data_IF_948209688097
#
_entry.id   IF_948209688097
#
_cell.length_a   1.000
_cell.length_b   1.000
_cell.length_c   1.000
_cell.angle_alpha   90.00
_cell.angle_beta   90.00
_cell.angle_gamma   90.00
#
_symmetry.space_group_name_H-M   'P 1'
#
loop_
_entity.id
_entity.type
_entity.pdbx_description
1 polymer ?
#
# COMPACT_ATOMS: atom_id res chain seq x y z
N UNK A 1 -23.39 16.37 97.79
CA UNK A 1 -24.21 17.75 97.85
C UNK A 1 -24.38 18.17 96.34
N UNK A 2 -25.92 18.12 96.43
CA UNK A 2 -26.09 18.72 95.09
C UNK A 2 -26.08 17.80 93.38
N UNK A 3 -27.01 17.27 93.15
CA UNK A 3 -27.53 16.74 92.27
C UNK A 3 -27.91 17.44 90.96
N UNK A 4 -27.96 17.52 89.70
CA UNK A 4 -28.58 17.80 89.00
C UNK A 4 -28.91 16.97 87.87
N UNK A 5 -30.47 16.71 87.46
CA UNK A 5 -30.89 15.69 86.29
C UNK A 5 -30.77 16.31 85.74
N UNK A 6 -30.50 15.93 84.13
CA UNK A 6 -30.46 16.68 82.76
C UNK A 6 -31.73 15.60 81.91
N UNK A 7 -32.77 16.43 81.45
CA UNK A 7 -33.75 15.74 80.80
C UNK A 7 -33.24 15.55 79.38
N UNK A 8 -33.37 14.13 79.04
CA UNK A 8 -32.87 13.67 77.72
C UNK A 8 -34.08 13.97 76.78
N UNK A 9 -34.01 14.82 76.10
CA UNK A 9 -35.04 14.91 75.01
C UNK A 9 -34.88 14.34 73.33
N UNK A 10 -36.46 13.43 73.03
CA UNK A 10 -35.94 12.71 72.32
C UNK A 10 -36.35 13.35 70.87
N UNK A 11 -35.46 13.46 69.49
CA UNK A 11 -35.72 14.40 68.38
C UNK A 11 -36.08 13.27 67.58
N UNK A 12 -37.22 12.82 67.19
CA UNK A 12 -37.63 12.20 65.79
C UNK A 12 -36.79 12.56 64.68
N UNK A 13 -35.81 12.26 63.94
CA UNK A 13 -35.48 12.66 62.71
C UNK A 13 -36.70 11.62 61.41
N UNK A 14 -37.13 11.90 60.66
CA UNK A 14 -37.92 11.96 59.51
C UNK A 14 -36.76 11.76 58.89
N UNK A 15 -35.94 10.64 58.46
CA UNK A 15 -35.30 10.16 57.17
C UNK A 15 -36.66 10.22 56.04
N UNK A 16 -36.27 11.42 55.30
CA UNK A 16 -37.07 11.56 53.65
C UNK A 16 -36.00 10.75 52.52
N UNK A 17 -36.40 9.63 51.89
CA UNK A 17 -35.42 8.83 51.19
C UNK A 17 -35.59 9.32 49.82
N UNK A 18 -34.81 10.10 49.67
CA UNK A 18 -34.81 11.55 48.41
C UNK A 18 -33.93 9.70 47.12
N UNK A 19 -34.92 9.43 46.40
CA UNK A 19 -34.67 8.54 45.26
C UNK A 19 -34.00 9.08 44.55
N UNK A 20 -32.29 9.11 44.63
CA UNK A 20 -32.16 9.59 43.01
C UNK A 20 -32.07 8.35 41.98
N UNK A 21 -32.87 8.99 40.62
CA UNK A 21 -33.09 8.06 39.63
C UNK A 21 -31.68 7.77 38.80
N UNK A 22 -30.79 7.04 38.56
CA UNK A 22 -29.64 7.38 37.78
C UNK A 22 -30.09 7.22 36.12
N UNK A 23 -30.23 8.63 35.80
CA UNK A 23 -30.18 8.83 34.37
C UNK A 23 -28.84 7.97 33.74
N UNK A 24 -29.65 6.88 33.43
CA UNK A 24 -28.74 5.99 32.19
C UNK A 24 -28.69 6.47 31.02
N UNK A 25 -27.20 7.44 30.31
CA UNK A 25 -27.17 8.40 29.83
C UNK A 25 -26.92 7.12 28.60
N UNK A 26 -27.90 6.98 27.59
CA UNK A 26 -27.40 5.90 26.45
C UNK A 26 -26.47 6.45 25.70
N UNK A 27 -25.16 6.10 25.60
CA UNK A 27 -24.51 6.62 24.53
C UNK A 27 -24.71 6.02 23.60
N UNK A 28 -24.54 7.22 21.94
CA UNK A 28 -24.86 6.64 20.78
C UNK A 28 -24.14 5.17 20.57
N UNK A 29 -24.38 4.40 20.33
CA UNK A 29 -24.00 3.13 19.31
C UNK A 29 -23.03 4.04 18.27
N UNK A 30 -21.61 4.08 18.44
CA UNK A 30 -21.04 4.25 17.16
C UNK A 30 -21.28 2.95 16.36
N UNK A 31 -22.15 3.44 14.96
CA UNK A 31 -22.39 2.64 14.15
C UNK A 31 -21.45 2.36 13.31
N UNK A 32 -20.37 1.57 13.66
CA UNK A 32 -19.28 1.24 12.56
C UNK A 32 -19.43 0.02 11.74
N UNK A 33 -20.23 1.31 10.60
CA UNK A 33 -20.48 0.05 9.22
C UNK A 33 -19.22 -0.12 8.93
N UNK A 34 -18.92 -1.31 9.45
CA UNK A 34 -18.05 -2.12 8.81
C UNK A 34 -18.17 -2.63 7.08
N UNK A 35 -18.65 -1.07 6.06
CA UNK A 35 -18.39 -1.83 5.12
C UNK A 35 -16.98 -2.72 4.33
N UNK A 36 -17.97 -3.80 4.04
CA UNK A 36 -16.59 -4.82 3.72
C UNK A 36 -15.92 -3.78 2.01
N UNK A 37 -14.92 -3.57 2.39
CA UNK A 37 -14.25 -2.93 1.11
C UNK A 37 -13.80 -4.11 0.06
N UNK A 38 -14.45 -4.02 -0.99
CA UNK A 38 -14.03 -4.97 -2.03
C UNK A 38 -12.49 -4.59 -2.51
N UNK A 39 -11.85 -5.03 -1.79
CA UNK A 39 -10.00 -4.50 -1.94
C UNK A 39 -9.61 -5.35 -3.32
N UNK A 40 -9.04 -5.12 -3.93
CA UNK A 40 -8.27 -6.04 -5.07
C UNK A 40 -6.76 -5.90 -4.72
N UNK A 41 -5.97 -6.47 -5.24
CA UNK A 41 -4.46 -6.78 -5.06
C UNK A 41 -3.97 -7.10 -6.62
N UNK A 42 -2.79 -6.34 -7.13
CA UNK A 42 -2.07 -6.06 -8.32
C UNK A 42 -0.50 -6.56 -7.58
N UNK A 43 0.69 -7.16 -8.33
CA UNK A 43 1.92 -7.33 -7.84
C UNK A 43 2.34 -6.62 -9.33
N UNK A 44 3.54 -5.46 -9.49
CA UNK A 44 4.19 -4.94 -10.13
C UNK A 44 5.70 -4.66 -10.43
N UNK A 45 6.35 -5.44 -10.95
CA UNK A 45 7.64 -5.35 -11.69
C UNK A 45 8.37 -3.95 -12.24
N UNK A 46 8.67 -2.68 -11.92
CA UNK A 46 9.45 -1.65 -12.77
C UNK A 46 10.48 -1.18 -12.60
N UNK A 47 11.42 -2.63 -12.30
CA UNK A 47 12.99 -1.68 -11.79
C UNK A 47 12.62 -1.66 -9.96
N UNK A 48 13.65 -1.41 -9.56
CA UNK A 48 13.80 -1.03 -8.10
C UNK A 48 12.56 -1.23 -7.43
N UNK A 49 12.25 -2.17 -6.21
CA UNK A 49 11.17 -1.79 -5.43
C UNK A 49 10.98 -0.80 -4.43
N UNK A 50 12.12 0.00 -4.27
CA UNK A 50 11.66 1.12 -3.64
C UNK A 50 11.00 2.21 -4.32
N UNK A 51 11.38 2.54 -5.68
CA UNK A 51 10.42 3.40 -6.76
C UNK A 51 9.40 2.74 -6.68
N UNK A 52 8.91 1.82 -6.82
CA UNK A 52 7.74 1.29 -6.92
C UNK A 52 6.54 1.52 -5.46
N UNK A 53 7.27 0.86 -4.44
CA UNK A 53 6.92 1.40 -2.74
C UNK A 53 6.51 2.66 -3.10
N UNK A 54 7.49 3.63 -3.44
CA UNK A 54 7.17 5.00 -2.56
C UNK A 54 6.21 5.70 -3.07
N UNK A 55 5.91 5.35 -4.39
CA UNK A 55 5.19 6.13 -5.81
C UNK A 55 3.32 5.59 -4.91
N UNK A 56 3.09 3.96 -5.14
CA UNK A 56 2.07 3.76 -4.93
C UNK A 56 1.74 3.82 -3.38
N UNK A 57 2.80 3.81 -2.47
CA UNK A 57 2.21 4.85 -1.01
C UNK A 57 1.11 6.24 -1.35
N UNK A 58 1.99 6.97 -2.07
CA UNK A 58 1.11 8.15 -2.19
C UNK A 58 -0.13 8.19 -2.77
N UNK A 59 -0.52 7.21 -3.62
CA UNK A 59 -1.54 7.06 -4.44
C UNK A 59 -3.27 7.18 -3.82
N UNK A 60 -3.83 7.85 -3.90
CA UNK A 60 -5.16 7.96 -3.19
C UNK A 60 -5.90 6.68 -3.82
N UNK A 61 -6.48 5.76 -2.76
CA UNK A 61 -7.36 4.32 -2.86
C UNK A 61 -6.18 3.02 -2.52
N UNK A 62 -4.88 3.49 -2.67
CA UNK A 62 -4.02 2.71 -2.31
C UNK A 62 -4.07 2.48 -0.55
N UNK A 63 -4.20 0.93 -0.59
CA UNK A 63 -4.54 0.65 1.18
C UNK A 63 -3.03 0.39 1.56
N UNK A 64 -2.46 -0.45 0.55
CA UNK A 64 -1.54 -1.21 1.10
C UNK A 64 -0.64 -1.37 -0.26
N UNK A 65 1.05 -1.28 0.41
CA UNK A 65 2.11 -1.58 -1.06
C UNK A 65 3.05 -2.52 0.18
N UNK A 66 3.75 -3.83 -0.47
CA UNK A 66 4.48 -4.70 0.14
C UNK A 66 5.59 -4.96 -0.89
N UNK A 67 6.93 -4.46 -0.49
CA UNK A 67 8.02 -4.63 -1.59
C UNK A 67 8.51 -6.29 -1.61
N UNK A 68 8.79 -7.03 -2.44
CA UNK A 68 8.66 -8.42 -2.64
C UNK A 68 9.39 -9.21 -3.51
N UNK A 69 9.35 -10.17 -3.96
CA UNK A 69 9.65 -10.85 -5.17
C UNK A 69 8.96 -12.03 -5.68
N UNK A 70 8.90 -11.87 -7.04
CA UNK A 70 7.80 -12.87 -7.66
C UNK A 70 7.57 -13.11 -9.49
N UNK A 71 7.85 -13.91 -9.43
CA UNK A 71 7.52 -14.71 -11.19
C UNK A 71 9.11 -15.70 -11.03
N UNK A 72 9.72 -15.92 -10.27
CA UNK A 72 10.55 -17.27 -10.28
C UNK A 72 10.47 -18.11 -9.33
N UNK A 73 11.84 -18.93 -9.65
CA UNK A 73 11.45 -20.66 -9.20
C UNK A 73 11.90 -20.63 -7.87
N UNK A 74 12.66 -20.09 -7.50
CA UNK A 74 13.35 -20.33 -5.76
C UNK A 74 12.41 -19.91 -4.48
N UNK A 75 11.81 -20.89 -3.97
CA UNK A 75 11.32 -20.75 -2.74
C UNK A 75 12.11 -19.50 -1.82
N UNK A 76 11.48 -18.99 -1.04
CA UNK A 76 12.09 -18.38 -0.05
C UNK A 76 13.37 -17.43 -0.48
N UNK A 77 13.44 -16.63 -1.38
CA UNK A 77 14.66 -16.07 -1.86
C UNK A 77 15.37 -15.13 -0.88
N UNK A 78 16.21 -14.39 -0.70
CA UNK A 78 17.19 -14.13 -0.25
C UNK A 78 17.08 -12.53 -1.13
N UNK A 79 17.42 -11.42 -0.62
CA UNK A 79 17.74 -10.32 -1.36
C UNK A 79 18.96 -10.34 -2.05
N UNK A 80 19.99 -10.75 -1.87
CA UNK A 80 21.19 -11.36 -2.39
C UNK A 80 21.26 -12.27 -3.70
N UNK A 81 20.54 -13.19 -3.26
CA UNK A 81 20.35 -14.14 -4.06
C UNK A 81 19.02 -13.84 -5.73
N UNK A 82 18.56 -12.49 -4.86
CA UNK A 82 17.51 -12.27 -5.90
C UNK A 82 18.42 -11.01 -7.17
N UNK A 83 19.65 -10.05 -6.44
CA UNK A 83 20.70 -9.71 -7.02
C UNK A 83 21.46 -10.48 -8.01
N UNK A 84 21.69 -11.52 -7.38
CA UNK A 84 22.41 -12.25 -8.37
C UNK A 84 22.17 -13.08 -9.32
N UNK A 85 20.77 -12.52 -9.81
CA UNK A 85 20.05 -13.26 -10.74
C UNK A 85 19.55 -14.76 -10.57
N UNK A 86 20.41 -15.49 -9.70
CA UNK A 86 20.05 -17.09 -9.80
C UNK A 86 18.78 -17.45 -9.16
N UNK A 87 17.34 -16.42 -8.61
CA UNK A 87 16.63 -16.76 -8.40
C UNK A 87 14.97 -17.17 -9.21
N UNK A 88 15.50 -16.16 -10.42
CA UNK A 88 14.51 -16.18 -11.71
C UNK A 88 13.11 -14.98 -11.42
N UNK A 89 13.44 -13.99 -9.74
CA UNK A 89 12.71 -13.37 -9.33
C UNK A 89 12.79 -11.94 -10.02
N UNK A 90 11.52 -10.73 -10.13
CA UNK A 90 11.33 -9.84 -10.17
C UNK A 90 11.43 -9.02 -8.71
N UNK A 91 12.60 -8.57 -8.63
CA UNK A 91 11.41 -7.02 -7.81
C UNK A 91 10.38 -6.45 -8.16
N UNK A 92 9.32 -6.54 -7.12
CA UNK A 92 8.07 -6.45 -6.96
C UNK A 92 7.30 -5.38 -5.60
N UNK A 93 6.02 -4.94 -6.40
CA UNK A 93 5.27 -3.98 -5.04
C UNK A 93 4.51 -4.72 -5.50
N UNK A 94 3.71 -5.78 -4.37
CA UNK A 94 2.03 -5.79 -3.99
C UNK A 94 1.24 -5.13 -3.30
N UNK A 95 0.58 -4.49 -4.61
CA UNK A 95 -0.37 -3.21 -3.72
C UNK A 95 -1.77 -3.93 -3.77
N UNK A 96 -2.06 -3.38 -2.82
CA UNK A 96 -3.88 -3.66 -2.21
C UNK A 96 -4.28 -2.09 -2.60
N UNK A 97 -5.75 -2.33 -3.34
CA UNK A 97 -5.92 -1.01 -3.59
C UNK A 97 -8.03 -1.04 -3.37
N UNK A 98 -8.33 0.05 -3.21
CA UNK A 98 -9.76 -0.02 -3.09
C UNK A 98 -10.15 0.28 -4.21
N UNK A 99 -10.98 -0.22 -5.48
CA UNK A 99 -11.63 0.23 -6.99
C UNK A 99 -12.39 0.94 -6.79
N UNK A 100 -13.16 1.14 -6.06
CA UNK A 100 -14.31 2.34 -5.73
C UNK A 100 -13.39 4.02 -5.61
N UNK A 101 -11.67 3.89 -5.09
CA UNK A 101 -11.15 4.88 -5.33
C UNK A 101 -10.58 4.99 -6.54
N UNK A 102 -9.74 4.27 -6.54
CA UNK A 102 -8.22 4.22 -7.50
C UNK A 102 -8.56 3.09 -8.73
N UNK A 103 -8.85 3.22 -9.89
CA UNK A 103 -9.29 2.27 -10.80
C UNK A 103 -8.03 1.42 -11.55
N UNK A 104 -8.47 0.05 -11.52
CA UNK A 104 -7.14 -0.97 -11.86
C UNK A 104 -6.58 0.18 -13.01
N UNK A 105 -7.24 0.27 -14.01
CA UNK A 105 -6.57 1.52 -15.23
C UNK A 105 -5.45 2.73 -14.82
N UNK A 106 -6.06 3.49 -13.65
CA UNK A 106 -5.33 4.60 -12.74
C UNK A 106 -3.84 4.32 -12.55
N UNK A 107 -3.70 2.69 -11.81
CA UNK A 107 -2.94 1.76 -11.16
C UNK A 107 -2.12 1.73 -12.35
N UNK A 108 -1.79 1.35 -13.39
CA UNK A 108 -1.17 1.56 -14.70
C UNK A 108 -0.90 2.28 -15.85
N UNK A 109 -1.78 3.39 -15.72
CA UNK A 109 -1.64 4.57 -16.05
C UNK A 109 0.26 5.07 -15.26
N UNK A 110 -0.22 4.74 -13.71
CA UNK A 110 0.77 5.42 -12.68
C UNK A 110 2.33 4.43 -12.76
N UNK A 111 1.95 3.00 -13.13
CA UNK A 111 3.02 2.05 -13.40
C UNK A 111 3.49 2.32 -14.51
N UNK A 112 2.75 2.44 -16.05
CA UNK A 112 3.53 3.48 -16.95
C UNK A 112 4.82 4.72 -16.79
N UNK A 113 3.58 5.81 -16.36
CA UNK A 113 4.31 6.95 -16.23
C UNK A 113 6.06 6.41 -15.20
N UNK A 114 5.94 5.58 -14.57
CA UNK A 114 7.33 5.93 -13.36
C UNK A 114 8.36 5.02 -13.73
N UNK A 115 8.26 4.04 -14.97
CA UNK A 115 9.42 3.70 -15.15
C UNK A 115 9.40 3.30 -16.78
N UNK A 116 10.57 2.70 -17.33
CA UNK A 116 10.86 3.04 -18.96
C UNK A 116 10.37 0.84 -19.48
N UNK A 117 9.05 0.92 -19.67
CA UNK A 117 8.63 -0.51 -20.32
C UNK A 117 9.19 -0.86 -21.41
N UNK A 118 9.95 -0.19 -22.53
CA UNK A 118 10.98 -1.14 -23.40
C UNK A 118 12.33 -1.43 -23.31
N UNK A 119 12.98 -1.42 -21.89
CA UNK A 119 13.81 -1.95 -21.91
C UNK A 119 14.09 -3.75 -21.41
N UNK A 120 14.29 -4.19 -21.73
CA UNK A 120 14.43 -5.56 -21.27
C UNK A 120 15.40 -5.82 -20.54
N UNK A 121 15.09 -6.68 -19.04
CA UNK A 121 15.84 -6.48 -17.79
C UNK A 121 17.04 -5.84 -17.46
N UNK A 122 16.35 -4.83 -16.92
CA UNK A 122 16.45 -2.99 -16.95
C UNK A 122 15.54 -2.32 -16.74
N UNK A 123 16.66 -1.48 -15.98
CA UNK A 123 15.59 -0.05 -15.47
C UNK A 123 16.17 1.08 -15.11
N UNK A 124 17.06 1.97 -16.36
CA UNK A 124 17.80 2.88 -16.03
C UNK A 124 19.32 2.20 -15.95
N UNK A 125 20.00 2.82 -14.84
CA UNK A 125 21.12 2.47 -14.40
C UNK A 125 21.14 1.05 -13.88
N UNK A 126 20.09 0.35 -13.49
CA UNK A 126 19.70 -1.22 -12.32
C UNK A 126 19.60 -1.87 -14.10
N UNK A 127 20.82 -3.05 -13.83
CA UNK A 127 20.84 -4.54 -14.67
C UNK A 127 20.63 -5.79 -14.29
N UNK A 128 19.90 -6.60 -14.69
CA UNK A 128 19.26 -7.66 -14.05
C UNK A 128 18.12 -8.06 -14.34
N UNK A 129 17.80 -9.50 -14.47
CA UNK A 129 16.86 -10.36 -15.05
C UNK A 129 15.35 -9.62 -13.52
N UNK A 130 15.85 -8.84 -12.28
CA UNK A 130 15.21 -8.61 -11.02
C UNK A 130 14.46 -7.45 -11.34
N UNK A 131 14.85 -6.70 -12.43
CA UNK A 131 14.58 -5.18 -12.19
C UNK A 131 13.79 -5.43 -13.78
N UNK A 132 13.30 -6.29 -14.24
CA UNK A 132 12.26 -6.31 -15.48
C UNK A 132 10.78 -5.60 -15.30
N UNK A 133 10.44 -5.44 -16.10
CA UNK A 133 9.33 -4.50 -16.08
C UNK A 133 8.12 -5.81 -16.59
N UNK A 134 7.28 -5.93 -15.21
CA UNK A 134 6.25 -7.50 -15.13
C UNK A 134 4.63 -6.65 -14.32
N UNK A 135 3.80 -7.39 -14.87
CA UNK A 135 2.15 -7.51 -14.47
C UNK A 135 1.96 -8.61 -13.74
N UNK A 136 1.88 -8.93 -12.74
CA UNK A 136 1.46 -10.49 -12.27
C UNK A 136 0.07 -10.31 -12.10
N UNK A 137 -0.79 -10.34 -12.94
CA UNK A 137 -2.31 -10.29 -12.82
C UNK A 137 -2.68 -11.35 -11.87
N UNK A 138 -3.68 -11.16 -11.27
CA UNK A 138 -4.74 -11.97 -9.85
C UNK A 138 -5.91 -12.18 -10.47
N UNK A 139 -6.76 -11.73 -11.55
CA UNK A 139 -7.82 -12.01 -11.91
C UNK A 139 -7.75 -11.79 -13.54
N UNK A 140 -9.10 -12.46 -14.51
CA UNK A 140 -8.50 -12.44 -15.61
C UNK A 140 -8.93 -10.65 -16.28
N UNK A 141 -9.48 -10.57 -15.88
CA UNK A 141 -10.02 -8.65 -15.78
C UNK A 141 -8.60 -8.19 -15.78
N UNK A 142 -7.95 -7.93 -15.00
CA UNK A 142 -6.91 -7.19 -14.82
C UNK A 142 -5.68 -8.07 -16.27
N UNK A 143 -5.79 -9.03 -16.61
CA UNK A 143 -4.75 -9.94 -17.49
C UNK A 143 -5.38 -8.71 -19.21
N UNK A 144 -6.80 -8.74 -19.10
CA UNK A 144 -7.28 -8.34 -20.16
C UNK A 144 -6.90 -6.78 -20.54
N UNK A 145 -7.20 -5.74 -19.49
CA UNK A 145 -7.00 -4.66 -19.20
C UNK A 145 -5.35 -4.44 -19.59
N UNK A 146 -4.56 -4.62 -18.97
CA UNK A 146 -3.21 -4.84 -18.89
C UNK A 146 -2.49 -4.81 -20.64
N UNK A 147 -2.66 -6.18 -21.04
CA UNK A 147 -3.19 -6.69 -22.45
C UNK A 147 -3.43 -5.25 -23.54
N UNK A 148 -4.48 -4.70 -23.16
CA UNK A 148 -5.37 -3.85 -24.26
C UNK A 148 -4.40 -2.82 -23.66
N UNK A 149 -4.34 -2.19 -22.66
CA UNK A 149 -3.07 -0.94 -21.90
C UNK A 149 -1.75 -0.91 -22.88
N UNK A 150 -1.36 -2.08 -22.97
CA UNK A 150 -0.27 -2.48 -23.41
C UNK A 150 0.21 -2.31 -25.02
N UNK A 151 -1.17 -2.66 -25.93
CA UNK A 151 -1.59 -2.38 -27.13
C UNK A 151 -1.79 -1.07 -27.64
N UNK A 152 -2.71 -0.52 -26.67
CA UNK A 152 -2.74 1.39 -27.11
C UNK A 152 -1.62 1.96 -26.62
N UNK A 153 -0.99 1.65 -26.39
CA UNK A 153 0.18 2.65 -25.81
C UNK A 153 1.67 2.26 -26.77
N UNK A 154 1.10 0.86 -27.20
CA UNK A 154 2.05 0.47 -28.51
C UNK A 154 1.81 1.21 -30.10
N UNK A 155 0.81 1.31 -29.63
CA UNK A 155 -0.50 2.27 -31.66
C UNK A 155 -0.21 3.76 -31.17
N UNK A 156 -0.39 4.32 -29.74
CA UNK A 156 -0.30 5.28 -29.49
C UNK A 156 1.18 6.34 -30.11
N UNK A 157 2.60 5.46 -29.57
CA UNK A 157 3.47 5.81 -30.48
C UNK A 157 4.23 6.82 -29.01
N UNK A 158 3.83 6.64 -27.99
CA UNK A 158 4.43 7.22 -26.28
C UNK A 158 5.39 6.76 -26.36
N UNK A 159 6.21 5.29 -26.54
CA UNK A 159 7.78 5.06 -26.58
C UNK A 159 7.98 4.96 -27.82
N UNK A 160 9.52 4.91 -28.69
CA UNK A 160 9.91 4.85 -29.42
C UNK A 160 10.37 3.48 -30.23
N UNK A 161 9.85 2.24 -28.68
CA UNK A 161 10.30 1.24 -29.10
C UNK A 161 9.42 0.47 -28.65
N UNK A 162 8.99 -0.72 -28.57
CA UNK A 162 8.19 -1.85 -28.26
C UNK A 162 7.92 -1.65 -26.72
N UNK A 163 6.85 -1.88 -26.18
CA UNK A 163 6.76 -2.08 -25.05
C UNK A 163 7.37 -3.74 -24.19
N UNK A 164 8.39 -4.22 -23.28
CA UNK A 164 8.55 -5.61 -23.11
C UNK A 164 8.07 -5.79 -21.96
N UNK A 165 7.13 -5.61 -21.30
CA UNK A 165 6.86 -5.88 -19.86
C UNK A 165 5.65 -7.12 -20.10
N UNK A 166 6.23 -8.35 -19.14
CA UNK A 166 5.85 -9.32 -18.88
C UNK A 166 4.02 -9.41 -18.51
N UNK A 167 3.43 -10.30 -18.78
CA UNK A 167 1.70 -10.23 -18.39
C UNK A 167 1.78 -11.62 -17.66
N UNK A 168 2.04 -11.97 -16.94
CA UNK A 168 1.68 -13.61 -16.17
C UNK A 168 0.37 -13.47 -15.05
N UNK A 169 0.13 -14.67 -15.13
CA UNK A 169 -0.65 -15.07 -13.94
C UNK A 169 0.44 -14.70 -12.54
N UNK A 170 -0.17 -14.64 -11.80
CA UNK A 170 0.28 -14.47 -10.37
C UNK A 170 0.44 -15.75 -9.61
N UNK A 171 1.36 -16.53 -9.56
CA UNK A 171 1.85 -17.32 -8.78
C UNK A 171 2.30 -17.46 -6.95
N UNK A 172 2.80 -16.61 -6.78
CA UNK A 172 3.73 -16.68 -5.21
C UNK A 172 4.05 -15.32 -5.26
N UNK A 173 4.04 -14.99 -4.43
CA UNK A 173 4.75 -13.16 -3.65
C UNK A 173 5.76 -13.64 -2.24
N UNK A 174 6.75 -13.26 -2.48
CA UNK A 174 7.71 -13.80 -1.31
C UNK A 174 8.23 -12.05 -0.50
N UNK A 175 7.76 -11.66 0.53
CA UNK A 175 7.84 -10.49 0.87
C UNK A 175 9.57 -10.47 1.31
N UNK A 176 9.94 -8.78 1.08
CA UNK A 176 11.55 -8.50 0.93
C UNK A 176 11.79 -8.36 2.62
N UNK A 177 13.13 -8.51 3.09
CA UNK A 177 13.49 -8.10 4.19
C UNK A 177 12.57 -7.11 4.68
N UNK A 178 12.34 -6.92 6.00
CA UNK A 178 12.09 -5.58 6.66
C UNK A 178 12.51 -4.39 6.57
N UNK A 179 14.17 -4.41 5.99
CA UNK A 179 14.62 -3.16 5.90
C UNK A 179 14.50 -2.74 4.73
N UNK A 180 13.97 -3.57 3.69
CA UNK A 180 13.51 -2.77 2.07
C UNK A 180 11.66 -2.10 2.79
N UNK A 181 11.41 -2.42 3.36
CA UNK A 181 9.88 -2.06 3.37
C UNK A 181 9.93 -0.76 3.69
N UNK A 182 8.92 0.14 3.02
CA UNK A 182 9.05 1.81 3.38
C UNK A 182 10.35 2.14 3.25
N UNK A 183 11.41 2.28 2.41
CA UNK A 183 12.57 2.45 2.15
C UNK A 183 13.00 3.44 2.19
N UNK A 184 12.20 4.05 1.37
CA UNK A 184 12.54 5.93 0.65
C UNK A 184 11.94 6.71 1.90
N UNK A 185 10.99 6.63 2.64
CA UNK A 185 10.67 7.42 3.72
C UNK A 185 11.67 7.25 5.29
N UNK A 186 11.70 6.14 4.72
CA UNK A 186 13.17 5.74 6.44
C UNK A 186 14.75 5.96 5.97
N UNK A 187 14.98 6.04 4.51
CA UNK A 187 16.17 6.20 4.01
C UNK A 187 16.34 7.02 2.95
N UNK A 188 15.32 8.67 3.03
CA UNK A 188 15.44 9.91 1.83
C UNK A 188 16.47 10.42 1.84
N UNK A 189 17.89 10.39 2.94
CA UNK A 189 18.98 11.08 2.49
C UNK A 189 20.17 10.34 2.20
N UNK A 190 20.03 8.31 1.77
CA UNK A 190 20.37 7.98 0.54
C UNK A 190 21.04 8.40 -0.73
N UNK A 191 21.76 8.20 -1.56
CA UNK A 191 22.51 8.86 -2.60
C UNK A 191 21.77 8.14 -3.53
N UNK A 192 21.01 6.75 -3.23
CA UNK A 192 20.26 6.17 -4.50
C UNK A 192 18.88 6.68 -4.62
N UNK A 193 18.11 7.11 -3.18
CA UNK A 193 17.23 7.84 -2.56
C UNK A 193 16.99 9.01 -4.22
N UNK A 194 18.21 9.79 -3.55
CA UNK A 194 18.31 11.16 -3.69
C UNK A 194 17.93 10.98 -5.30
N UNK A 195 19.23 10.33 -6.12
CA UNK A 195 19.24 10.32 -7.37
C UNK A 195 18.72 9.34 -7.88
N UNK A 196 17.87 8.37 -7.75
CA UNK A 196 16.99 7.66 -8.06
C UNK A 196 15.61 7.55 -7.94
N UNK A 197 15.21 7.65 -7.20
CA UNK A 197 14.00 7.62 -6.29
C UNK A 197 13.12 8.77 -6.44
N UNK A 198 13.86 10.03 -5.89
CA UNK A 198 12.99 11.11 -5.59
C UNK A 198 12.66 11.54 -6.96
N UNK A 199 13.46 11.46 -8.33
CA UNK A 199 13.18 12.19 -9.24
C UNK A 199 12.02 11.67 -9.93
N UNK A 200 11.80 10.01 -9.93
CA UNK A 200 10.43 9.50 -10.03
C UNK A 200 8.80 10.04 -9.43
N UNK A 201 9.02 9.58 -8.47
CA UNK A 201 8.51 10.47 -6.97
C UNK A 201 8.00 11.56 -7.20
N UNK A 202 8.95 12.61 -7.96
CA UNK A 202 8.50 14.23 -8.16
C UNK A 202 7.72 14.28 -9.17
N UNK A 203 8.08 13.57 -10.19
CA UNK A 203 7.58 13.37 -11.78
C UNK A 203 6.31 12.47 -11.19
N UNK A 204 6.01 11.62 -10.77
CA UNK A 204 4.15 10.89 -10.27
C UNK A 204 3.76 12.45 -9.42
N UNK A 205 4.19 12.71 -8.61
CA UNK A 205 3.38 14.27 -7.44
C UNK A 205 2.82 15.30 -8.81
N UNK A 206 4.04 15.46 -9.75
CA UNK A 206 4.02 16.59 -10.94
C UNK A 206 2.53 15.93 -11.62
N UNK A 207 2.29 14.86 -12.12
CA UNK A 207 1.16 14.24 -13.07
C UNK A 207 -0.05 13.96 -12.45
N UNK A 208 -0.28 12.87 -11.11
CA UNK A 208 -1.38 12.73 -10.66
C UNK A 208 -1.27 13.43 -9.47
N UNK A 209 -1.18 15.03 -9.46
CA UNK A 209 -1.27 15.96 -7.80
C UNK A 209 -2.60 15.73 -7.53
N UNK A 210 -3.84 15.42 -8.32
CA UNK A 210 -5.55 15.42 -7.76
C UNK A 210 -5.41 14.10 -7.20
N UNK A 211 -4.26 13.15 -7.55
CA UNK A 211 -4.76 11.64 -6.95
C UNK A 211 -3.95 11.11 -5.90
N UNK A 212 -3.24 12.35 -5.26
CA UNK A 212 -1.96 12.08 -4.02
C UNK A 212 -3.06 11.98 -2.63
N UNK A 213 -2.58 10.98 -1.91
CA UNK A 213 -3.27 10.97 -0.33
C UNK A 213 -2.95 12.38 0.25
#
# INVERSE_FOLDING_TARGET
MRSFAAHFLFLIFSIAACGQQEQKTKTPAINQKNKNMNLETITLGAGCFWCVESVFLELKGVEKVVSGYSGGFKENPTYKEVCDGSTGHAEVAQITFNPETVSFREILEVFFLVHDPTTLNRQGNDVGTQYRSAIYYHSPQQKEMAENTIKELNTSGAWNSPIVTEVKAFEKFWPAEDYHQNYYNLNAGQPYCQYVVRPKLEKFRKVFREKLK
#
